data_IF_471439932771
#
_entry.id   IF_471439932771
#
_cell.length_a   1.000
_cell.length_b   1.000
_cell.length_c   1.000
_cell.angle_alpha   90.00
_cell.angle_beta   90.00
_cell.angle_gamma   90.00
#
_symmetry.space_group_name_H-M   'P 1'
#
loop_
_entity.id
_entity.type
_entity.pdbx_description
1 polymer ?
#
# COMPACT_ATOMS: atom_id res chain seq x y z
N UNK A 1 -6.66 -4.24 -9.84
CA UNK A 1 -7.12 -3.31 -8.78
C UNK A 1 -6.83 -3.52 -7.00
N UNK A 2 -5.96 -3.05 -6.45
CA UNK A 2 -5.87 -3.24 -4.70
C UNK A 2 -6.82 -3.15 -3.90
N UNK A 3 -8.02 -2.80 -4.46
CA UNK A 3 -9.14 -2.78 -3.36
C UNK A 3 -10.77 -2.86 -4.31
N UNK A 4 -11.32 -4.08 -3.70
CA UNK A 4 -12.81 -5.14 -4.30
C UNK A 4 -13.77 -4.00 -4.33
N UNK A 5 -14.03 -3.13 -3.35
CA UNK A 5 -14.80 -2.33 -2.72
C UNK A 5 -14.72 -0.80 -3.74
N UNK A 6 -13.52 -0.74 -4.37
CA UNK A 6 -14.16 0.68 -5.65
C UNK A 6 -14.10 0.25 -7.06
N UNK A 7 -13.46 -1.18 -6.87
CA UNK A 7 -13.75 -2.01 -8.33
C UNK A 7 -15.38 -1.58 -9.16
N UNK A 8 -16.35 -1.73 -8.41
CA UNK A 8 -17.79 -1.25 -9.49
C UNK A 8 -17.51 -0.44 -9.53
N UNK A 9 -16.87 0.74 -9.21
CA UNK A 9 -17.17 2.05 -9.74
C UNK A 9 -15.71 2.54 -10.32
N UNK A 10 -14.56 1.83 -10.74
CA UNK A 10 -13.66 2.09 -11.44
C UNK A 10 -13.98 1.61 -12.85
N UNK A 11 -14.88 0.12 -12.68
CA UNK A 11 -15.51 -0.65 -13.92
C UNK A 11 -16.71 0.43 -14.20
N UNK A 12 -17.48 1.35 -13.54
CA UNK A 12 -18.36 2.32 -14.04
C UNK A 12 -17.77 3.45 -14.85
N UNK A 13 -16.83 4.30 -13.98
CA UNK A 13 -15.92 5.04 -14.84
C UNK A 13 -15.47 4.75 -15.98
N UNK A 14 -14.86 3.75 -16.31
CA UNK A 14 -14.06 2.98 -17.27
C UNK A 14 -14.95 2.85 -18.89
N UNK A 15 -15.93 2.38 -18.27
CA UNK A 15 -17.46 1.89 -19.22
C UNK A 15 -18.32 3.32 -19.69
N UNK A 16 -17.54 4.86 -19.09
CA UNK A 16 -18.24 6.12 -19.56
C UNK A 16 -17.05 6.45 -20.50
N UNK A 17 -16.01 6.32 -20.26
CA UNK A 17 -14.79 6.49 -21.19
C UNK A 17 -14.73 6.06 -22.56
N UNK A 18 -16.11 4.63 -23.03
CA UNK A 18 -15.55 3.70 -23.88
C UNK A 18 -16.07 4.74 -25.69
N UNK A 19 -16.30 5.80 -25.49
CA UNK A 19 -16.46 6.69 -26.75
C UNK A 19 -15.01 7.40 -26.95
N UNK A 20 -13.91 7.72 -25.93
CA UNK A 20 -12.57 7.82 -25.91
C UNK A 20 -11.95 6.67 -26.90
N UNK A 21 -10.46 6.79 -27.44
CA UNK A 21 -9.56 5.89 -28.04
C UNK A 21 -8.69 5.08 -26.60
N UNK A 22 -8.99 4.13 -27.12
CA UNK A 22 -7.94 3.24 -25.62
C UNK A 22 -7.32 3.56 -25.48
N UNK A 23 -6.17 4.59 -25.64
CA UNK A 23 -4.62 4.95 -25.72
C UNK A 23 -4.60 6.27 -24.90
N UNK A 24 -5.70 6.91 -24.34
CA UNK A 24 -6.56 7.75 -23.83
C UNK A 24 -7.23 7.61 -22.22
N UNK A 25 -7.54 6.33 -22.36
CA UNK A 25 -8.55 5.59 -21.16
C UNK A 25 -7.97 5.88 -19.78
N UNK A 26 -6.64 5.39 -20.16
CA UNK A 26 -5.64 5.31 -18.54
C UNK A 26 -5.27 6.75 -18.14
N UNK A 27 -4.69 8.10 -19.30
CA UNK A 27 -4.84 9.08 -18.41
C UNK A 27 -5.21 9.49 -18.07
N UNK A 28 -7.32 9.81 -18.45
CA UNK A 28 -7.99 9.96 -17.79
C UNK A 28 -8.13 9.91 -16.93
N UNK A 29 -8.35 8.15 -17.27
CA UNK A 29 -8.35 7.36 -15.42
C UNK A 29 -8.16 8.19 -14.30
N UNK A 30 -6.52 7.93 -14.68
CA UNK A 30 -5.49 8.69 -13.93
C UNK A 30 -5.70 10.21 -12.96
N UNK A 31 -6.24 11.13 -14.28
CA UNK A 31 -6.85 12.15 -13.77
C UNK A 31 -8.13 13.16 -13.26
N UNK A 32 -8.93 12.15 -13.92
CA UNK A 32 -10.33 12.41 -13.34
C UNK A 32 -11.17 11.04 -12.41
N UNK A 33 -10.83 10.31 -12.50
CA UNK A 33 -11.39 8.98 -11.49
C UNK A 33 -11.42 9.32 -10.18
N UNK A 34 -10.95 10.46 -9.12
CA UNK A 34 -10.49 10.66 -8.10
C UNK A 34 -12.15 11.48 -8.14
N UNK A 35 -12.19 12.62 -8.90
CA UNK A 35 -12.97 13.51 -8.30
C UNK A 35 -14.23 12.95 -8.70
N UNK A 36 -14.42 12.66 -10.01
CA UNK A 36 -15.63 11.28 -10.25
C UNK A 36 -16.65 10.84 -9.49
N UNK A 37 -15.42 9.88 -8.57
CA UNK A 37 -15.62 9.30 -7.61
C UNK A 37 -16.41 10.01 -6.33
N UNK A 38 -15.64 10.62 -6.13
CA UNK A 38 -16.07 12.06 -4.90
C UNK A 38 -17.35 12.43 -5.15
N UNK A 39 -17.95 13.07 -6.56
CA UNK A 39 -19.17 12.98 -6.86
C UNK A 39 -20.04 11.85 -6.78
N UNK A 40 -19.91 10.73 -7.52
CA UNK A 40 -20.51 9.72 -7.13
C UNK A 40 -21.03 9.65 -5.52
N UNK A 41 -20.01 9.22 -4.88
CA UNK A 41 -20.40 9.11 -3.05
C UNK A 41 -21.01 10.08 -2.87
N UNK A 42 -21.23 11.42 -3.13
CA UNK A 42 -21.97 12.49 -2.65
C UNK A 42 -23.17 12.36 -3.50
N UNK A 43 -23.02 12.90 -4.60
CA UNK A 43 -24.51 12.83 -5.33
C UNK A 43 -25.60 11.05 -5.30
N UNK A 44 -25.37 10.28 -4.98
CA UNK A 44 -25.87 9.16 -4.47
C UNK A 44 -26.33 8.64 -2.73
N UNK A 45 -25.87 9.56 -2.03
CA UNK A 45 -25.73 9.59 -0.83
C UNK A 45 -25.40 8.51 -0.20
N UNK A 46 -24.30 8.16 -0.32
CA UNK A 46 -23.52 6.90 0.16
C UNK A 46 -22.86 6.92 1.23
N UNK A 47 -23.04 6.26 2.47
CA UNK A 47 -22.69 6.90 4.08
C UNK A 47 -22.33 5.61 4.56
N UNK A 48 -21.77 4.66 3.60
CA UNK A 48 -20.44 3.35 4.01
C UNK A 48 -19.26 4.35 4.31
N UNK A 49 -18.29 4.04 5.79
CA UNK A 49 -17.54 4.96 6.20
C UNK A 49 -16.41 4.82 5.18
N UNK A 50 -16.05 3.24 4.93
CA UNK A 50 -15.00 2.71 4.29
C UNK A 50 -14.96 3.75 2.44
N UNK A 51 -16.47 4.20 2.04
CA UNK A 51 -16.25 4.35 0.78
C UNK A 51 -15.90 5.99 0.98
N UNK A 52 -16.82 6.28 1.49
CA UNK A 52 -16.70 8.03 2.04
C UNK A 52 -14.75 8.34 1.79
N UNK A 53 -14.17 7.34 3.06
CA UNK A 53 -13.26 7.29 3.63
C UNK A 53 -12.08 7.43 2.26
N UNK A 54 -12.52 6.51 1.31
CA UNK A 54 -11.49 6.40 0.27
C UNK A 54 -12.10 7.16 -0.98
N UNK A 55 -13.00 7.77 -0.76
CA UNK A 55 -13.14 9.31 -1.64
C UNK A 55 -12.39 10.13 -1.35
N UNK A 56 -12.46 10.53 -0.08
CA UNK A 56 -11.25 11.87 0.36
C UNK A 56 -9.93 11.95 0.52
N UNK A 57 -9.44 10.24 0.62
CA UNK A 57 -7.80 10.01 0.61
C UNK A 57 -7.08 10.21 2.25
N UNK A 58 -6.46 9.98 1.93
CA UNK A 58 -5.48 10.30 3.73
C UNK A 58 -5.77 11.14 4.26
N UNK A 59 -5.36 11.74 6.02
CA UNK A 59 -4.96 13.16 5.76
C UNK A 59 -3.76 13.42 5.39
N UNK A 60 -3.27 14.90 5.00
CA UNK A 60 -2.05 15.14 4.90
C UNK A 60 -0.83 15.30 5.35
N UNK A 61 -0.76 14.42 6.56
CA UNK A 61 -0.02 13.75 7.75
C UNK A 61 0.04 12.73 7.51
N UNK A 62 1.35 11.86 7.18
CA UNK A 62 2.11 10.85 8.15
C UNK A 62 2.67 10.34 9.41
N UNK A 63 1.92 9.04 9.92
CA UNK A 63 3.10 8.63 11.04
C UNK A 63 4.33 7.41 10.37
N UNK A 64 5.77 7.61 10.63
CA UNK A 64 6.70 7.17 10.37
C UNK A 64 6.79 5.79 11.56
N UNK A 65 7.54 4.70 10.70
CA UNK A 65 7.76 3.33 11.64
C UNK A 65 9.45 3.03 11.52
N UNK A 66 9.75 2.41 12.51
CA UNK A 66 11.34 1.87 12.05
C UNK A 66 11.13 0.31 11.96
N UNK A 67 9.97 0.11 13.04
CA UNK A 67 9.33 -1.42 12.91
C UNK A 67 7.77 -1.51 12.78
N UNK A 68 7.54 -2.79 12.10
CA UNK A 68 6.03 -2.69 11.85
C UNK A 68 5.33 -4.50 11.60
N UNK A 69 4.72 -5.11 12.26
CA UNK A 69 4.02 -6.32 12.26
C UNK A 69 3.15 -6.80 11.96
N UNK A 70 2.86 -7.29 10.26
CA UNK A 70 1.69 -7.28 10.18
C UNK A 70 1.87 -8.88 9.74
N UNK A 71 0.73 -9.76 9.34
CA UNK A 71 0.68 -11.23 8.49
C UNK A 71 1.84 -11.89 8.98
N UNK A 72 2.03 -11.60 10.97
CA UNK A 72 2.89 -12.85 11.41
C UNK A 72 4.44 -12.29 11.00
N UNK A 73 4.79 -11.28 10.21
CA UNK A 73 5.57 -10.76 9.65
C UNK A 73 6.47 -10.02 10.80
N UNK A 74 7.61 -9.67 10.74
CA UNK A 74 7.75 -8.06 11.89
C UNK A 74 9.31 -7.78 10.64
N UNK A 75 8.48 -6.64 10.31
CA UNK A 75 9.27 -5.91 9.06
C UNK A 75 10.08 -4.72 10.03
N UNK A 76 11.45 -4.45 9.72
CA UNK A 76 12.62 -3.14 9.95
C UNK A 76 12.55 -2.56 8.81
N UNK A 77 12.76 -1.31 9.31
CA UNK A 77 14.03 0.01 7.87
C UNK A 77 15.10 -0.56 7.88
N UNK A 78 15.41 -0.12 6.46
CA UNK A 78 16.92 -1.03 6.15
C UNK A 78 17.99 -0.18 7.45
N UNK A 79 17.83 1.37 7.59
CA UNK A 79 18.78 2.11 8.79
C UNK A 79 18.52 1.00 10.39
N UNK A 80 17.32 0.58 10.21
CA UNK A 80 17.07 0.19 11.83
C UNK A 80 17.61 -1.01 12.01
N UNK A 81 17.67 -1.72 11.08
CA UNK A 81 18.42 -3.30 10.69
C UNK A 81 19.90 -3.18 10.81
N UNK A 82 20.38 -1.92 10.51
CA UNK A 82 21.86 -1.76 10.45
C UNK A 82 22.98 -2.13 11.84
N UNK A 83 23.71 -2.95 11.62
CA UNK A 83 24.42 -3.43 12.67
C UNK A 83 23.90 -4.42 13.81
N UNK A 84 22.34 -4.83 13.44
CA UNK A 84 21.58 -5.75 13.60
C UNK A 84 21.48 -7.33 13.51
N UNK A 85 22.36 -8.33 14.78
CA UNK A 85 22.08 -9.80 14.08
C UNK A 85 21.48 -10.35 13.06
N UNK A 86 19.74 -9.65 13.23
CA UNK A 86 18.93 -9.90 12.23
C UNK A 86 18.69 -8.50 11.18
N UNK A 87 18.59 -7.94 9.88
CA UNK A 87 17.89 -7.35 9.21
C UNK A 87 16.87 -7.95 8.48
N UNK A 88 15.92 -7.31 9.34
CA UNK A 88 14.24 -8.07 8.64
C UNK A 88 13.68 -6.74 8.03
N UNK A 89 14.42 -6.47 6.87
CA UNK A 89 14.11 -5.15 5.78
C UNK A 89 14.06 -6.04 4.30
N UNK A 90 14.06 -7.20 4.13
CA UNK A 90 13.83 -7.76 2.82
C UNK A 90 12.26 -8.00 2.57
N UNK A 91 11.78 -7.95 1.58
CA UNK A 91 10.41 -8.20 0.61
C UNK A 91 10.40 -8.58 -0.39
N UNK A 92 9.26 -9.38 -0.62
CA UNK A 92 8.73 -9.39 -2.06
C UNK A 92 7.62 -9.37 -1.95
N UNK A 93 6.88 -9.06 -3.26
CA UNK A 93 5.71 -8.61 -4.25
C UNK A 93 5.34 -9.60 -4.97
N UNK A 94 4.77 -10.83 -4.70
CA UNK A 94 3.74 -11.83 -5.65
C UNK A 94 3.50 -10.77 -6.88
N UNK A 95 3.96 -10.81 -8.11
CA UNK A 95 2.55 -10.11 -9.31
C UNK A 95 2.31 -11.31 -10.46
N UNK A 96 0.95 -10.96 -11.08
CA UNK A 96 0.71 -12.20 -12.11
C UNK A 96 1.05 -10.84 -12.99
N UNK A 97 1.79 -11.32 -14.04
CA UNK A 97 1.58 -10.73 -15.64
C UNK A 97 0.44 -10.43 -16.60
N UNK A 98 1.04 -9.87 -17.57
CA UNK A 98 -0.40 -10.24 -18.50
C UNK A 98 -0.40 -11.21 -19.13
N UNK A 99 0.56 -12.24 -19.31
CA UNK A 99 0.84 -13.48 -19.35
C UNK A 99 0.57 -14.61 -18.60
N UNK A 100 -0.05 -14.21 -17.59
CA UNK A 100 -0.42 -15.17 -16.33
C UNK A 100 0.88 -15.29 -15.48
N UNK A 101 1.66 -15.57 -15.92
CA UNK A 101 3.10 -15.49 -15.45
C UNK A 101 3.34 -14.75 -14.05
N UNK A 102 3.74 -15.81 -13.17
CA UNK A 102 3.68 -14.85 -11.74
C UNK A 102 5.37 -14.49 -11.49
N UNK A 103 5.30 -13.40 -11.92
CA UNK A 103 6.76 -12.73 -11.42
C UNK A 103 7.33 -12.18 -10.27
N UNK A 104 8.12 -12.16 -9.20
CA UNK A 104 8.64 -11.68 -8.10
C UNK A 104 8.67 -10.47 -8.07
N UNK A 105 8.73 -9.22 -7.51
CA UNK A 105 9.68 -8.29 -7.43
C UNK A 105 10.27 -7.93 -5.56
N UNK A 106 11.42 -8.36 -5.89
CA UNK A 106 12.25 -8.32 -4.50
C UNK A 106 12.95 -6.54 -4.41
N UNK A 107 12.66 -6.57 -3.04
CA UNK A 107 13.23 -5.23 -2.74
C UNK A 107 13.66 -4.90 -1.00
N UNK A 108 14.00 -4.03 -0.83
CA UNK A 108 14.91 -3.48 0.92
C UNK A 108 13.83 -2.31 1.40
N UNK A 109 12.74 -2.45 2.53
CA UNK A 109 12.21 -1.65 3.07
C UNK A 109 12.95 -0.44 3.98
N UNK A 110 12.70 0.87 3.21
CA UNK A 110 13.32 1.48 3.33
C UNK A 110 12.58 2.56 4.75
N UNK A 111 11.46 2.84 4.31
CA UNK A 111 10.24 3.37 5.14
C UNK A 111 9.39 2.85 5.69
N UNK A 112 8.33 2.97 6.50
CA UNK A 112 6.79 2.88 6.76
C UNK A 112 6.22 3.55 7.12
N UNK A 113 4.94 3.59 6.53
CA UNK A 113 4.36 5.81 6.46
C UNK A 113 2.92 4.46 7.27
N UNK A 114 2.28 5.07 8.25
CA UNK A 114 0.51 4.82 8.23
C UNK A 114 -0.27 6.30 8.06
N UNK A 115 -0.81 6.28 7.49
CA UNK A 115 -2.05 7.19 6.71
C UNK A 115 -3.00 6.93 7.68
N UNK A 116 -3.18 7.92 7.89
CA UNK A 116 -5.02 7.95 8.69
C UNK A 116 -5.98 8.68 7.39
N UNK A 117 -7.27 7.70 7.07
CA UNK A 117 -8.31 8.42 6.26
C UNK A 117 -9.11 9.17 7.33
N UNK A 118 -9.81 10.17 7.37
CA UNK A 118 -10.72 10.48 7.54
C UNK A 118 -12.36 9.58 7.41
N UNK A 119 -12.36 9.22 8.64
CA UNK A 119 -13.90 8.24 9.32
C UNK A 119 -13.99 8.69 10.41
N UNK A 120 -15.61 9.07 10.07
CA UNK A 120 -16.42 9.01 10.90
C UNK A 120 -17.06 8.44 12.17
N UNK A 121 -16.66 7.03 12.09
CA UNK A 121 -17.02 6.10 12.85
C UNK A 121 -15.59 5.37 13.36
N UNK A 122 -14.74 4.96 13.21
CA UNK A 122 -13.72 4.16 13.34
C UNK A 122 -12.52 4.44 12.54
N UNK A 123 -10.92 4.51 13.40
CA UNK A 123 -10.11 4.98 12.76
C UNK A 123 -9.49 3.76 11.82
N UNK A 124 -9.80 4.39 10.31
CA UNK A 124 -9.43 3.33 9.80
C UNK A 124 -7.59 4.25 8.99
N UNK A 125 -7.04 3.07 9.11
CA UNK A 125 -5.27 3.13 8.78
C UNK A 125 -4.78 2.33 7.85
N UNK A 126 -4.22 3.34 7.02
CA UNK A 126 -3.57 2.57 6.00
C UNK A 126 -1.89 2.58 5.96
N UNK A 127 -1.20 1.10 5.62
CA UNK A 127 0.35 1.38 6.05
C UNK A 127 0.92 1.13 4.51
N UNK A 128 1.60 2.11 4.18
CA UNK A 128 2.48 1.99 3.02
C UNK A 128 4.12 1.72 3.38
N UNK A 129 4.37 0.83 2.73
CA UNK A 129 5.74 0.51 2.85
C UNK A 129 6.91 1.36 1.45
N UNK A 130 7.70 2.15 1.69
CA UNK A 130 8.29 2.34 0.65
C UNK A 130 9.89 1.90 0.50
N UNK A 131 9.77 1.34 -0.90
CA UNK A 131 11.03 -0.02 -0.88
C UNK A 131 11.73 0.79 -1.80
N UNK A 132 12.91 0.26 -2.07
CA UNK A 132 14.21 0.10 -3.00
C UNK A 132 14.11 -1.66 -3.57
N UNK A 133 13.79 -1.08 -4.88
CA UNK A 133 13.30 -1.84 -5.64
C UNK A 133 14.91 -3.18 -6.47
N UNK A 134 14.32 -4.38 -6.68
CA UNK A 134 15.78 -4.55 -7.33
C UNK A 134 15.20 -4.95 -8.80
N UNK A 135 16.15 -4.35 -10.10
CA UNK A 135 16.11 -5.08 -11.11
C UNK A 135 15.59 -6.22 -11.55
N UNK A 136 14.49 -6.86 -12.15
CA UNK A 136 13.99 -8.08 -12.27
C UNK A 136 14.45 -8.66 -13.10
N UNK A 137 15.39 -7.70 -14.31
CA UNK A 137 15.94 -8.29 -15.43
C UNK A 137 17.73 -8.56 -15.05
N UNK A 138 17.89 -7.79 -14.71
CA UNK A 138 19.54 -7.64 -14.21
C UNK A 138 19.70 -7.90 -12.63
N UNK A 139 18.51 -7.55 -11.73
CA UNK A 139 19.60 -8.00 -10.48
C UNK A 139 18.74 -9.46 -9.93
N UNK A 140 17.79 -9.99 -10.50
CA UNK A 140 17.84 -11.34 -9.78
C UNK A 140 17.71 -12.51 -11.22
N UNK A 141 18.31 -13.03 -10.78
CA UNK A 141 18.25 -14.89 -11.30
C UNK A 141 18.60 -16.24 -10.85
N UNK A 142 17.88 -17.36 -11.17
CA UNK A 142 17.50 -18.95 -10.57
C UNK A 142 19.20 -19.14 -10.80
N UNK A 143 19.30 -19.84 -9.61
CA UNK A 143 20.85 -20.60 -9.14
C UNK A 143 20.79 -22.13 -9.68
N UNK A 144 21.36 -22.37 -10.97
CA UNK A 144 21.01 -23.43 -11.50
C UNK A 144 21.06 -25.24 -10.68
N UNK A 145 21.89 -24.64 -9.75
CA UNK A 145 22.61 -25.54 -8.94
C UNK A 145 21.72 -26.22 -7.73
N UNK A 146 21.71 -24.84 -7.73
CA UNK A 146 20.31 -25.24 -6.43
C UNK A 146 18.87 -24.90 -6.38
N UNK A 147 18.39 -24.67 -7.72
CA UNK A 147 17.16 -24.09 -7.73
C UNK A 147 16.40 -22.74 -7.03
N UNK A 148 17.55 -22.03 -6.27
CA UNK A 148 17.43 -21.02 -5.57
C UNK A 148 17.32 -19.53 -6.31
N UNK A 149 16.88 -18.40 -5.24
CA UNK A 149 16.50 -17.12 -6.50
C UNK A 149 18.32 -16.38 -5.37
N UNK A 150 18.80 -16.26 -6.12
CA UNK A 150 19.67 -15.12 -6.55
C UNK A 150 19.52 -13.67 -7.02
N UNK A 151 19.71 -12.99 -5.69
CA UNK A 151 19.49 -11.51 -5.87
C UNK A 151 20.85 -10.35 -5.67
N UNK A 152 20.78 -9.43 -6.74
CA UNK A 152 21.98 -8.65 -6.78
C UNK A 152 21.38 -7.13 -6.27
N UNK A 153 21.78 -6.56 -5.01
CA UNK A 153 20.59 -6.08 -4.27
C UNK A 153 21.59 -4.50 -4.87
N UNK A 154 22.82 -4.37 -5.59
CA UNK A 154 23.05 -3.45 -6.35
C UNK A 154 22.90 -2.75 -7.18
N UNK A 155 21.47 -3.76 -8.03
CA UNK A 155 20.95 -3.62 -9.17
C UNK A 155 19.62 -2.69 -9.08
N UNK A 156 19.65 -1.82 -8.93
CA UNK A 156 18.33 -1.14 -8.57
C UNK A 156 17.63 -0.80 -9.28
N UNK A 157 16.43 -1.03 -9.48
CA UNK A 157 15.23 -0.85 -10.41
C UNK A 157 14.73 0.52 -10.80
N UNK A 158 15.30 1.29 -12.05
CA UNK A 158 15.16 2.48 -12.40
C UNK A 158 13.85 3.45 -12.18
N UNK A 159 12.76 2.68 -12.44
CA UNK A 159 11.53 2.87 -12.42
C UNK A 159 10.68 3.08 -10.49
N UNK A 160 10.52 4.42 -10.97
CA UNK A 160 9.96 4.66 -9.73
C UNK A 160 8.31 5.06 -9.11
N UNK A 161 8.02 3.69 -8.77
CA UNK A 161 6.91 2.86 -8.39
C UNK A 161 7.50 2.61 -6.71
N UNK A 162 7.86 3.47 -5.54
CA UNK A 162 8.48 3.29 -4.71
C UNK A 162 7.25 2.24 -3.13
N UNK A 163 6.13 2.49 -3.47
CA UNK A 163 5.39 2.48 -2.30
C UNK A 163 4.41 1.44 -2.96
N UNK A 164 3.96 0.44 -1.91
CA UNK A 164 3.12 -0.90 -1.58
C UNK A 164 2.39 -0.58 -0.19
N UNK A 165 1.36 -1.44 -0.43
CA UNK A 165 0.67 -1.67 0.75
C UNK A 165 1.07 -2.66 1.50
N UNK A 166 1.41 -2.46 2.55
CA UNK A 166 2.14 -3.27 3.81
C UNK A 166 1.45 -4.92 3.72
N UNK A 167 0.57 -4.75 3.49
CA UNK A 167 -0.19 -6.53 3.37
C UNK A 167 0.04 -6.54 2.33
N UNK A 168 0.45 -6.94 1.25
CA UNK A 168 0.90 -7.44 0.03
C UNK A 168 2.50 -7.62 0.24
N UNK A 169 3.28 -7.58 1.00
CA UNK A 169 4.84 -7.76 1.31
C UNK A 169 4.63 -9.20 1.92
N UNK A 170 5.81 -9.93 1.38
CA UNK A 170 5.92 -11.30 2.17
C UNK A 170 7.85 -11.35 2.28
N UNK A 171 7.90 -11.54 3.59
CA UNK A 171 9.68 -10.94 4.38
C UNK A 171 10.40 -12.15 3.82
N UNK A 172 11.46 -11.41 3.27
CA UNK A 172 12.72 -12.01 2.66
C UNK A 172 13.58 -11.80 3.44
N UNK A 173 14.40 -12.94 3.75
CA UNK A 173 16.15 -12.91 4.25
C UNK A 173 17.04 -12.93 3.31
N UNK A 174 18.14 -11.80 3.39
CA UNK A 174 18.92 -11.90 1.76
C UNK A 174 20.30 -12.84 2.72
N UNK A 175 20.28 -13.73 2.40
CA UNK A 175 22.09 -14.49 2.92
C UNK A 175 22.59 -14.36 2.08
N UNK A 176 23.97 -14.25 2.36
CA UNK A 176 25.42 -14.35 1.93
C UNK A 176 25.76 -15.84 1.51
N UNK A 177 26.50 -15.53 0.61
CA UNK A 177 27.42 -17.17 0.10
C UNK A 177 28.38 -17.23 1.30
N UNK A 178 28.76 -18.15 1.48
CA UNK A 178 30.13 -18.54 2.13
C UNK A 178 31.28 -18.53 0.86
N UNK A 179 31.94 -17.60 0.91
CA UNK A 179 32.96 -17.23 -0.16
C UNK A 179 34.20 -17.79 0.74
N UNK A 180 35.17 -18.27 0.09
CA UNK A 180 36.73 -18.55 0.68
C UNK A 180 37.52 -17.56 -0.02
N UNK A 181 36.92 -16.73 -1.18
CA UNK A 181 37.82 -15.88 -1.84
C UNK A 181 37.79 -14.14 -1.26
N UNK A 182 38.52 -13.45 -1.17
CA UNK A 182 38.48 -12.04 -1.26
C UNK A 182 37.63 -10.67 -2.03
N UNK A 183 36.98 -12.15 -3.17
CA UNK A 183 36.34 -10.87 -3.88
C UNK A 183 35.13 -11.20 -3.03
N UNK A 184 33.97 -10.49 -2.73
CA UNK A 184 32.60 -10.69 -2.46
C UNK A 184 31.85 -11.10 -3.61
N UNK A 185 31.11 -12.22 -2.86
CA UNK A 185 29.96 -12.37 -3.90
C UNK A 185 28.65 -11.04 -4.65
N UNK A 186 28.48 -10.34 -5.23
CA UNK A 186 27.88 -9.26 -5.47
C UNK A 186 26.06 -10.32 -5.24
N UNK A 187 26.05 -11.72 -5.27
CA UNK A 187 24.92 -11.81 -5.69
C UNK A 187 24.61 -12.56 -4.19
N UNK A 188 23.06 -12.57 -3.46
CA UNK A 188 22.77 -13.12 -2.33
C UNK A 188 21.54 -13.89 -2.40
N UNK A 189 21.42 -14.99 -1.38
CA UNK A 189 20.29 -16.12 -1.71
C UNK A 189 18.91 -15.18 -1.34
N UNK A 190 17.79 -14.93 -1.70
CA UNK A 190 16.96 -14.73 -1.45
C UNK A 190 15.58 -15.71 -0.37
N UNK A 191 16.00 -16.02 0.08
CA UNK A 191 15.23 -17.17 1.24
C UNK A 191 13.85 -16.49 2.38
N UNK A 192 12.59 -17.29 1.89
CA UNK A 192 11.17 -16.71 1.99
C UNK A 192 11.43 -17.11 3.38
N UNK A 193 10.51 -15.81 4.29
CA UNK A 193 10.68 -15.99 5.39
C UNK A 193 9.19 -17.08 5.80
N UNK A 194 9.38 -17.90 6.67
CA UNK A 194 8.23 -18.21 7.57
C UNK A 194 7.26 -17.00 8.11
N UNK A 195 5.89 -16.37 7.99
CA UNK A 195 5.40 -15.54 9.28
C UNK A 195 5.51 -16.69 10.36
N UNK A 196 5.38 -15.59 11.58
CA UNK A 196 5.24 -16.41 12.65
C UNK A 196 3.20 -16.74 12.91
N UNK A 197 3.28 -17.62 13.66
CA UNK A 197 1.79 -18.02 14.16
C UNK A 197 1.47 -16.54 15.24
N UNK A 198 1.12 -15.66 14.52
CA UNK A 198 0.29 -14.81 15.87
C UNK A 198 -0.46 -15.99 16.46
N UNK A 199 -0.66 -15.74 17.46
CA UNK A 199 -2.13 -16.47 18.51
C UNK A 199 -2.61 -15.41 18.60
N UNK A 200 -3.35 -14.73 17.55
CA UNK A 200 -4.60 -14.19 17.05
C UNK A 200 -5.61 -15.16 18.90
N UNK A 201 -5.90 -14.28 19.71
CA UNK A 201 -6.76 -14.67 20.66
C UNK A 201 -8.71 -14.57 20.12
N UNK A 202 -8.62 -15.83 19.16
CA UNK A 202 -9.86 -15.61 18.48
C UNK A 202 -10.12 -17.36 17.64
N UNK A 203 -10.15 -18.25 18.44
CA UNK A 203 -10.45 -19.36 17.56
C UNK A 203 -11.51 -19.21 15.84
N UNK A 204 -10.51 -19.49 14.95
CA UNK A 204 -11.46 -19.87 13.78
C UNK A 204 -10.27 -20.68 13.12
N UNK A 205 -11.44 -21.69 12.74
CA UNK A 205 -10.59 -22.85 11.36
C UNK A 205 -10.05 -22.28 10.57
N UNK A 206 -9.25 -23.35 10.15
CA UNK A 206 -8.94 -23.10 8.95
C UNK A 206 -9.66 -23.06 7.53
N UNK A 207 -9.44 -21.85 6.27
CA UNK A 207 -10.34 -21.63 5.67
C UNK A 207 -9.40 -21.30 4.57
N UNK A 208 -9.61 -21.90 3.72
CA UNK A 208 -8.83 -21.92 2.15
C UNK A 208 -8.37 -20.07 1.85
N UNK A 209 -6.94 -19.93 1.37
CA UNK A 209 -6.21 -18.93 0.85
C UNK A 209 -6.67 -18.10 0.17
N UNK A 210 -8.36 -17.76 0.68
CA UNK A 210 -9.04 -16.67 -0.08
C UNK A 210 -9.70 -16.05 1.47
N UNK A 211 -8.61 -14.57 1.47
CA UNK A 211 -9.82 -13.76 2.48
C UNK A 211 -9.32 -12.66 2.34
N UNK A 212 -10.05 -11.64 1.63
CA UNK A 212 -9.87 -10.50 2.61
C UNK A 212 -10.53 -10.57 3.83
N UNK A 213 -9.98 -9.86 4.81
CA UNK A 213 -11.14 -9.58 6.07
C UNK A 213 -10.95 -8.76 6.60
N UNK A 214 -11.57 -7.61 6.06
CA UNK A 214 -11.76 -6.25 7.01
C UNK A 214 -12.08 -7.05 8.41
N UNK A 215 -11.84 -6.80 8.89
CA UNK A 215 -11.88 -6.82 10.62
C UNK A 215 -11.04 -6.22 11.51
N UNK A 216 -11.18 -4.84 12.22
CA UNK A 216 -10.73 -4.18 13.30
C UNK A 216 -9.14 -4.47 13.44
N UNK A 217 -8.33 -3.68 12.92
CA UNK A 217 -6.93 -3.56 13.41
C UNK A 217 -6.62 -3.08 14.67
N UNK A 218 -6.60 -4.14 15.67
CA UNK A 218 -6.12 -3.65 16.99
C UNK A 218 -4.45 -2.66 16.92
N UNK A 219 -4.23 -2.01 16.66
CA UNK A 219 -2.73 -1.47 17.02
C UNK A 219 -1.90 -3.04 16.98
N UNK A 220 -1.21 -3.09 16.05
CA UNK A 220 -0.08 -4.26 16.10
C UNK A 220 0.83 -4.27 17.31
N UNK A 221 1.57 -5.34 18.08
CA UNK A 221 1.97 -4.58 19.17
C UNK A 221 3.66 -3.90 18.87
N UNK A 222 3.93 -2.54 19.37
CA UNK A 222 4.74 -1.85 18.79
C UNK A 222 5.46 -1.56 19.54
N UNK A 223 6.94 -1.64 19.34
CA UNK A 223 8.45 -1.51 20.13
C UNK A 223 8.86 -0.86 18.97
N UNK A 224 9.52 0.81 19.97
CA UNK A 224 10.02 1.77 19.14
C UNK A 224 9.15 3.30 17.96
N UNK A 225 8.88 3.62 18.72
CA UNK A 225 8.33 5.17 18.28
C UNK A 225 9.05 5.50 18.40
N UNK A 226 9.37 6.63 16.87
CA UNK A 226 9.99 7.83 16.57
C UNK A 226 8.84 8.57 16.08
N UNK A 227 8.03 9.71 16.86
CA UNK A 227 7.21 10.28 16.29
C UNK A 227 7.75 11.86 16.07
N UNK A 228 7.45 11.55 14.94
CA UNK A 228 7.64 13.13 13.87
C UNK A 228 6.52 12.68 12.46
N UNK A 229 5.38 13.75 12.94
CA UNK A 229 4.67 13.79 11.36
C UNK A 229 4.93 14.92 10.33
N UNK A 230 4.98 13.47 9.18
CA UNK A 230 5.60 14.09 7.51
C UNK A 230 4.77 14.68 7.18
N UNK A 231 4.61 15.73 6.33
CA UNK A 231 3.81 16.27 5.40
C UNK A 231 3.67 15.56 4.09
N UNK A 232 2.86 15.18 3.54
CA UNK A 232 2.81 14.43 2.39
C UNK A 232 2.53 15.72 1.29
N UNK A 233 3.77 16.09 0.11
CA UNK A 233 3.60 16.93 -0.57
C UNK A 233 3.82 16.25 -2.13
N UNK A 234 2.77 16.16 -2.89
CA UNK A 234 2.79 15.44 -4.24
C UNK A 234 3.42 16.33 -4.76
N UNK A 235 4.91 16.11 -5.63
CA UNK A 235 5.88 17.09 -6.42
C UNK A 235 4.96 16.86 -8.27
N UNK A 236 4.75 16.52 -8.27
CA UNK A 236 3.53 16.20 -9.59
C UNK A 236 2.29 16.41 -9.32
N UNK A 237 1.84 16.86 -8.64
CA UNK A 237 -0.05 17.06 -8.16
C UNK A 237 0.27 18.90 -8.74
N UNK A 238 -0.45 18.91 -9.80
CA UNK A 238 -0.42 20.24 -11.43
C UNK A 238 -0.81 20.93 -9.99
N UNK A 239 -0.87 22.34 -10.14
CA UNK A 239 -1.57 23.56 -9.69
C UNK A 239 -2.95 23.48 -11.02
N UNK A 240 -3.96 23.33 -10.42
CA UNK A 240 -5.23 23.58 -10.92
C UNK A 240 -5.17 25.07 -11.38
N UNK A 241 -5.17 25.36 -12.43
CA UNK A 241 -5.94 26.31 -12.93
C UNK A 241 -7.05 26.17 -12.88
N UNK A 242 -7.73 27.00 -12.08
CA UNK A 242 -9.76 26.81 -11.85
C UNK A 242 -10.01 28.05 -13.79
N UNK A 243 -10.63 26.85 -14.00
CA UNK A 243 -11.52 27.82 -15.42
C UNK A 243 -12.72 28.04 -14.68
N UNK A 244 -12.68 29.46 -15.42
CA UNK A 244 -13.47 30.59 -14.45
C UNK A 244 -14.91 29.84 -14.48
N UNK A 245 -16.03 29.95 -13.23
CA UNK A 245 -16.72 29.69 -12.58
C UNK A 245 -18.23 29.39 -13.14
N UNK A 246 -18.25 28.06 -13.48
CA UNK A 246 -20.24 27.87 -13.42
C UNK A 246 -20.92 27.85 -11.85
N UNK A 247 -20.96 28.61 -10.68
CA UNK A 247 -20.76 28.52 -9.53
C UNK A 247 -21.47 27.34 -9.03
N UNK A 248 -20.94 27.12 -8.71
CA UNK A 248 -21.46 25.58 -7.77
C UNK A 248 -20.63 26.24 -6.11
N UNK A 249 -21.05 25.96 -5.28
CA UNK A 249 -20.53 26.39 -3.91
C UNK A 249 -19.55 25.21 -3.23
N UNK A 250 -18.25 25.68 -3.02
CA UNK A 250 -17.03 25.26 -3.12
C UNK A 250 -17.58 24.22 -1.90
N UNK A 251 -17.55 22.57 -1.74
CA UNK A 251 -18.07 21.79 -1.10
C UNK A 251 -16.59 22.08 0.14
N UNK A 252 -16.67 23.01 1.36
CA UNK A 252 -16.46 22.80 2.48
C UNK A 252 -15.87 21.26 2.81
N UNK A 253 -14.50 20.50 3.09
CA UNK A 253 -14.83 19.73 3.89
C UNK A 253 -15.34 19.65 4.63
N UNK A 254 -16.38 18.42 4.98
CA UNK A 254 -17.44 18.97 6.10
C UNK A 254 -16.41 18.44 7.62
N UNK A 255 -16.53 19.66 8.28
CA UNK A 255 -15.45 19.05 9.95
C UNK A 255 -15.98 18.05 10.42
N UNK A 256 -15.25 17.37 11.24
CA UNK A 256 -15.17 16.31 11.99
C UNK A 256 -16.57 15.79 12.50
N UNK A 257 -17.25 17.78 12.78
CA UNK A 257 -18.40 17.56 13.69
C UNK A 257 -19.51 17.97 12.91
N UNK A 258 -19.51 18.67 11.63
CA UNK A 258 -20.66 18.26 10.59
C UNK A 258 -20.71 17.21 9.94
N UNK A 259 -20.19 16.30 10.22
CA UNK A 259 -20.44 14.92 9.53
C UNK A 259 -20.76 14.03 10.70
N UNK A 260 -20.33 14.21 12.05
CA UNK A 260 -21.21 13.96 13.49
C UNK A 260 -22.30 14.14 13.27
N UNK A 261 -22.86 15.84 13.32
CA UNK A 261 -24.23 15.74 13.32
C UNK A 261 -24.57 15.30 12.36
N UNK A 262 -24.73 14.89 10.80
CA UNK A 262 -25.32 14.28 9.94
C UNK A 262 -25.76 12.81 10.82
N UNK A 263 -24.68 12.64 11.06
CA UNK A 263 -24.99 10.60 11.50
C UNK A 263 -25.84 10.69 12.33
N UNK A 264 -26.02 11.84 13.58
CA UNK A 264 -26.95 11.50 14.70
C UNK A 264 -28.17 12.08 14.25
N UNK A 265 -28.41 12.83 13.54
CA UNK A 265 -29.73 13.52 12.67
C UNK A 265 -30.27 12.21 12.08
N UNK A 266 -29.66 11.41 11.98
CA UNK A 266 -30.23 10.59 10.94
C UNK A 266 -30.69 9.46 11.78
N UNK A 267 -29.92 8.91 12.67
CA UNK A 267 -30.75 8.39 13.94
C UNK A 267 -31.40 8.58 14.27
N UNK A 268 -31.72 9.65 14.74
CA UNK A 268 -32.99 10.09 15.44
C UNK A 268 -34.48 10.09 14.36
N UNK A 269 -33.75 10.22 13.36
CA UNK A 269 -35.35 10.21 12.46
C UNK A 269 -35.77 8.59 11.99
N UNK A 270 -35.48 7.51 12.53
CA UNK A 270 -35.99 6.59 12.69
C UNK A 270 -36.80 5.89 14.11
#
# INVERSE_FOLDING_TARGET
MNCPEISPFYHEFRASLSAFPDNEIDALVDSDFVNWYKYQINSRGIVDPLLVSLAWGPGASAKVWRQYVINGYTYHTADYGEGRPTTNSGLCVPTIGYDNSETKFFGVLQEILELEMPSCAKKLTCVLFRCTWVDPTRGVRKNPKYNMIDVNLSRVYPKNEPFILAQQAAQIYYAEYPSTRRTQNPWVCACPVRPNKIKSQTQHKDVDLDAFQQQFFQPPPIVETVNYNVQLSDPNGGRVEVMPETHLPDPTIPSEREIEEMYVAQQNAQ
#
